data_IF_971385661147
#
_entry.id   IF_971385661147
#
_cell.length_a   1.000
_cell.length_b   1.000
_cell.length_c   1.000
_cell.angle_alpha   90.00
_cell.angle_beta   90.00
_cell.angle_gamma   90.00
#
_symmetry.space_group_name_H-M   'P 1'
#
loop_
_entity.id
_entity.type
_entity.pdbx_description
1 polymer ?
#
# COMPACT_ATOMS: atom_id res chain seq x y z
N UNK A 1 24.77 7.57 12.86
CA UNK A 1 24.74 6.80 10.91
C UNK A 1 23.02 7.41 10.81
N UNK A 2 23.32 8.34 9.56
CA UNK A 2 21.93 8.47 9.12
C UNK A 2 21.57 8.17 7.79
N UNK A 3 20.28 7.53 8.82
CA UNK A 3 19.90 6.20 7.48
C UNK A 3 19.00 6.88 6.49
N UNK A 4 19.10 8.22 6.52
CA UNK A 4 18.23 8.79 5.17
C UNK A 4 18.60 8.46 4.04
N UNK A 5 19.48 8.21 3.73
CA UNK A 5 19.87 7.90 2.38
C UNK A 5 19.69 6.68 1.69
N UNK A 6 19.40 5.62 2.68
CA UNK A 6 19.14 4.18 2.52
C UNK A 6 17.44 3.89 2.78
N UNK A 7 16.79 4.92 3.24
CA UNK A 7 15.59 4.61 3.73
C UNK A 7 13.91 4.49 2.85
N UNK A 8 13.40 4.16 2.46
CA UNK A 8 12.33 3.50 1.58
C UNK A 8 10.61 4.63 1.75
N UNK A 9 11.21 5.22 2.78
CA UNK A 9 9.84 6.87 2.64
C UNK A 9 11.00 7.84 2.25
N UNK A 10 12.18 8.09 2.60
CA UNK A 10 13.07 9.11 1.51
C UNK A 10 13.06 9.12 0.18
N UNK A 11 13.37 8.06 -0.11
CA UNK A 11 13.05 7.75 -1.70
C UNK A 11 11.77 7.57 -2.59
N UNK A 12 10.66 7.46 -1.82
CA UNK A 12 9.51 7.38 -2.23
C UNK A 12 9.16 9.45 -1.95
N UNK A 13 9.46 10.06 -1.31
CA UNK A 13 9.27 11.23 -0.89
C UNK A 13 9.99 12.13 -2.07
N UNK A 14 11.47 11.89 -2.62
CA UNK A 14 12.86 12.22 -3.76
C UNK A 14 11.91 11.80 -4.85
N UNK A 15 10.84 10.43 -4.98
CA UNK A 15 10.15 10.14 -6.20
C UNK A 15 8.85 10.93 -6.08
N UNK A 16 8.60 11.20 -5.59
CA UNK A 16 6.80 11.73 -5.89
C UNK A 16 5.80 10.55 -5.43
N UNK A 17 6.70 9.77 -4.85
CA UNK A 17 5.43 8.60 -4.87
C UNK A 17 4.45 8.47 -3.51
N UNK A 18 3.35 8.68 -3.43
CA UNK A 18 2.69 9.10 -2.09
C UNK A 18 3.24 7.69 -1.07
N UNK A 19 3.01 7.99 0.38
CA UNK A 19 2.69 6.98 1.01
C UNK A 19 1.35 7.28 1.77
N UNK A 20 0.93 5.81 2.01
CA UNK A 20 -0.81 6.00 2.88
C UNK A 20 -0.13 5.09 4.13
N UNK A 21 -0.61 5.51 5.02
CA UNK A 21 -0.42 4.90 6.64
C UNK A 21 -1.88 4.68 7.92
N UNK A 22 -1.97 3.48 7.13
CA UNK A 22 -4.16 3.43 7.63
C UNK A 22 -4.11 3.44 9.21
N UNK A 23 -2.79 2.87 9.86
CA UNK A 23 -2.74 2.79 11.36
C UNK A 23 -1.75 3.94 12.01
N UNK A 24 -1.69 4.74 11.78
CA UNK A 24 -0.33 5.39 12.27
C UNK A 24 -0.54 5.81 13.58
N UNK A 25 -1.21 5.66 14.44
CA UNK A 25 -1.26 5.88 15.82
C UNK A 25 -0.94 5.24 16.41
N UNK A 26 -0.48 3.70 15.55
CA UNK A 26 -0.40 2.71 16.20
C UNK A 26 1.31 1.88 15.41
N UNK A 27 1.95 3.38 15.65
CA UNK A 27 3.58 3.11 15.08
C UNK A 27 4.35 4.01 16.60
N UNK A 28 5.90 4.17 16.12
CA UNK A 28 6.56 4.85 17.00
C UNK A 28 6.55 6.37 16.70
N UNK A 29 6.16 6.62 15.29
CA UNK A 29 5.78 8.04 14.94
C UNK A 29 4.36 8.57 15.37
N UNK A 30 3.37 7.65 15.59
CA UNK A 30 2.26 8.11 16.14
C UNK A 30 2.58 8.24 18.06
N UNK A 31 3.68 7.81 18.49
CA UNK A 31 4.13 8.01 19.69
C UNK A 31 4.29 9.62 19.77
N UNK A 32 4.99 10.10 18.55
CA UNK A 32 5.90 11.58 18.61
C UNK A 32 4.34 12.29 18.40
N UNK A 33 3.38 12.07 17.92
CA UNK A 33 2.06 12.92 17.67
C UNK A 33 1.38 13.00 19.05
N UNK A 34 1.44 12.03 19.86
CA UNK A 34 1.14 12.28 21.55
C UNK A 34 1.72 13.38 21.97
N UNK A 35 3.62 12.66 22.24
CA UNK A 35 4.55 13.69 22.81
C UNK A 35 4.02 15.18 22.26
N UNK A 36 3.56 15.48 20.87
CA UNK A 36 3.26 16.87 20.02
C UNK A 36 1.50 17.20 20.66
N UNK A 37 0.88 16.63 21.32
CA UNK A 37 -0.43 17.16 21.46
C UNK A 37 -0.13 17.44 22.92
N UNK A 38 0.46 16.88 23.65
CA UNK A 38 0.98 16.97 25.09
C UNK A 38 1.54 18.27 25.20
N UNK A 39 2.55 18.74 24.44
CA UNK A 39 3.13 19.86 24.40
C UNK A 39 2.53 20.97 23.61
N UNK A 40 1.63 21.29 23.01
CA UNK A 40 0.72 22.36 21.97
C UNK A 40 -1.04 21.83 22.07
N UNK A 41 -1.37 21.32 23.53
CA UNK A 41 -2.76 21.19 23.96
C UNK A 41 -3.63 22.10 23.14
N UNK A 42 -3.25 23.08 22.65
CA UNK A 42 -4.62 24.48 22.27
C UNK A 42 -4.28 24.24 20.51
N UNK A 43 -3.43 23.64 20.33
CA UNK A 43 -3.04 23.71 18.38
C UNK A 43 -2.38 22.57 18.87
N UNK A 44 -2.53 21.33 17.85
CA UNK A 44 -1.40 20.56 17.48
C UNK A 44 -2.20 19.73 15.80
N UNK A 45 -1.02 18.83 15.47
CA UNK A 45 -1.28 18.44 14.59
C UNK A 45 -2.48 17.56 14.58
N UNK A 46 -3.21 16.90 13.49
CA UNK A 46 -3.94 15.52 13.63
C UNK A 46 -4.05 14.75 12.14
N UNK A 47 -4.39 13.67 11.97
CA UNK A 47 -4.27 12.90 10.89
C UNK A 47 -5.73 12.82 10.63
N UNK A 48 -6.11 13.04 9.10
CA UNK A 48 -7.62 13.11 8.96
C UNK A 48 -7.08 11.40 7.56
N UNK A 49 -7.50 10.27 8.69
CA UNK A 49 -7.38 8.85 8.07
C UNK A 49 -8.48 8.83 6.87
N UNK A 50 -9.72 9.26 7.11
CA UNK A 50 -10.69 9.00 6.09
C UNK A 50 -10.09 9.92 4.84
N UNK A 51 -9.81 11.19 4.76
CA UNK A 51 -8.66 12.06 3.50
C UNK A 51 -7.91 10.84 2.97
N UNK A 52 -7.00 10.11 3.56
CA UNK A 52 -5.83 9.73 3.45
C UNK A 52 -6.66 8.52 2.93
N UNK A 53 -7.53 7.30 2.95
CA UNK A 53 -8.36 6.77 2.23
C UNK A 53 -8.94 7.27 1.28
N UNK A 54 -9.61 8.32 1.03
CA UNK A 54 -9.97 8.78 -0.14
C UNK A 54 -9.15 9.06 -1.11
N UNK A 55 -8.19 9.66 -0.89
CA UNK A 55 -7.00 9.94 -1.82
C UNK A 55 -6.29 9.03 -2.27
N UNK A 56 -5.83 7.75 -1.43
CA UNK A 56 -6.12 6.24 -1.93
C UNK A 56 -6.74 5.86 -3.17
N UNK A 57 -7.92 6.06 -2.66
CA UNK A 57 -9.05 5.27 -3.97
C UNK A 57 -9.07 6.45 -5.28
N UNK A 58 -8.69 7.97 -5.24
CA UNK A 58 -8.51 8.47 -6.15
C UNK A 58 -7.38 7.80 -7.00
N UNK A 59 -6.62 7.48 -6.30
CA UNK A 59 -5.13 7.35 -7.21
C UNK A 59 -5.92 5.79 -7.96
N UNK A 60 -6.72 4.97 -7.66
CA UNK A 60 -7.26 3.86 -7.73
C UNK A 60 -8.31 4.26 -8.88
N UNK A 61 -9.28 5.11 -8.96
CA UNK A 61 -10.07 5.78 -10.01
C UNK A 61 -9.79 6.29 -11.11
N UNK A 62 -8.03 6.68 -10.86
CA UNK A 62 -7.40 7.75 -12.13
C UNK A 62 -6.69 6.47 -12.54
N UNK A 63 -6.37 5.50 -12.38
CA UNK A 63 -5.67 4.38 -12.72
C UNK A 63 -6.24 3.77 -13.84
N UNK A 64 -6.00 3.15 -14.83
CA UNK A 64 -6.26 2.79 -16.09
C UNK A 64 -6.32 1.18 -15.80
N UNK A 65 -5.28 0.62 -14.91
CA UNK A 65 -5.40 -0.77 -14.43
C UNK A 65 -4.11 -0.54 -13.13
N UNK A 66 -4.27 -1.62 -12.00
CA UNK A 66 -3.57 -2.00 -11.09
C UNK A 66 -3.11 -2.66 -10.51
N UNK A 67 -1.81 -3.32 -9.81
CA UNK A 67 -1.50 -4.33 -9.39
C UNK A 67 -0.93 -4.11 -7.92
N UNK A 68 -0.98 -4.87 -7.11
CA UNK A 68 -0.38 -4.86 -5.65
C UNK A 68 0.72 -5.84 -5.38
N UNK A 69 1.44 -4.87 -4.72
CA UNK A 69 2.95 -6.25 -4.26
C UNK A 69 2.84 -5.87 -2.70
N UNK A 70 2.44 -7.01 -1.82
CA UNK A 70 2.07 -7.08 -0.91
C UNK A 70 3.45 -7.87 -0.05
N UNK A 71 3.38 -7.19 1.21
CA UNK A 71 4.66 -7.99 1.81
C UNK A 71 4.31 -7.86 3.02
N UNK A 72 3.72 -8.99 3.87
CA UNK A 72 2.71 -9.84 4.96
C UNK A 72 1.41 -9.56 4.59
N UNK A 73 0.41 -8.87 5.69
CA UNK A 73 -0.17 -8.91 5.41
C UNK A 73 -1.41 -7.84 6.48
N UNK A 74 -2.38 -7.64 7.15
CA UNK A 74 -2.65 -6.81 8.29
C UNK A 74 -3.72 -5.62 7.33
N UNK A 75 -3.91 -4.83 7.93
CA UNK A 75 -4.57 -3.39 7.69
C UNK A 75 -4.17 -3.07 6.15
N UNK A 76 -2.57 -2.36 5.97
CA UNK A 76 -2.20 -2.17 4.83
C UNK A 76 -2.84 -3.10 3.60
N UNK A 77 -2.76 -4.42 3.73
CA UNK A 77 -3.54 -5.23 2.61
C UNK A 77 -4.97 -4.81 2.62
N UNK A 78 -5.72 -4.98 3.86
CA UNK A 78 -7.30 -4.33 3.31
C UNK A 78 -7.37 -3.44 3.10
N UNK A 79 -7.07 -2.21 3.45
CA UNK A 79 -6.99 -0.44 3.24
C UNK A 79 -6.34 -0.27 1.29
N UNK A 80 -5.26 -1.23 0.65
CA UNK A 80 -5.31 -0.73 -0.38
C UNK A 80 -6.21 -1.92 -1.78
N UNK A 81 -6.49 -2.99 -1.22
CA UNK A 81 -7.65 -3.85 -1.83
C UNK A 81 -9.10 -2.64 -1.63
N UNK A 82 -9.08 -2.71 -0.45
CA UNK A 82 -11.02 -2.21 -0.31
C UNK A 82 -10.88 -0.73 -1.39
N UNK A 83 -9.75 0.01 -2.03
CA UNK A 83 -10.11 1.08 -2.78
C UNK A 83 -10.91 0.97 -3.77
N UNK A 84 -11.36 -0.65 -4.23
CA UNK A 84 -12.30 -1.07 -5.54
C UNK A 84 -13.62 -0.06 -4.99
N UNK A 85 -14.06 -1.22 -3.47
CA UNK A 85 -15.03 -0.91 -2.81
C UNK A 85 -15.57 0.33 -2.93
N UNK A 86 -14.74 0.77 -2.35
CA UNK A 86 -14.70 2.46 -1.72
C UNK A 86 -15.31 3.35 -3.20
N UNK A 87 -14.42 3.19 -4.18
CA UNK A 87 -14.78 3.28 -5.69
C UNK A 87 -16.27 3.14 -6.38
N UNK A 88 -16.44 2.19 -6.09
CA UNK A 88 -17.98 1.90 -6.33
C UNK A 88 -18.97 2.44 -5.17
N UNK A 89 -18.43 2.64 -4.15
CA UNK A 89 -19.22 3.15 -3.20
C UNK A 89 -19.73 4.86 -3.57
N UNK A 90 -18.56 5.05 -4.02
CA UNK A 90 -18.51 6.55 -4.78
C UNK A 90 -19.29 6.78 -5.83
N UNK A 91 -19.57 5.63 -6.89
CA UNK A 91 -20.77 6.00 -7.87
C UNK A 91 -19.53 5.67 -9.00
N UNK A 92 -18.18 5.10 -8.62
CA UNK A 92 -17.29 5.18 -10.16
C UNK A 92 -17.23 3.70 -10.33
N UNK A 93 -16.99 3.75 -11.67
CA UNK A 93 -16.82 1.89 -12.38
C UNK A 93 -15.10 1.85 -12.16
N UNK A 94 -14.18 1.11 -11.40
CA UNK A 94 -13.08 0.89 -11.59
C UNK A 94 -13.02 -0.48 -11.71
N UNK A 95 -12.04 -1.48 -12.42
CA UNK A 95 -11.50 -2.34 -12.99
C UNK A 95 -11.03 -2.84 -11.14
N UNK A 96 -11.14 -4.57 -11.33
CA UNK A 96 -10.28 -5.18 -9.82
C UNK A 96 -8.89 -5.17 -10.21
N UNK A 97 -8.13 -5.14 -9.13
CA UNK A 97 -6.59 -4.84 -9.24
C UNK A 97 -6.25 -6.32 -10.08
N UNK A 98 -5.71 -5.80 -11.16
CA UNK A 98 -5.40 -6.89 -12.39
C UNK A 98 -4.28 -7.72 -12.00
N UNK A 99 -3.14 -7.67 -10.95
CA UNK A 99 -1.89 -8.35 -10.62
C UNK A 99 -2.00 -8.20 -9.08
N UNK A 100 -1.74 -9.56 -8.40
CA UNK A 100 -1.37 -9.12 -6.87
C UNK A 100 -0.43 -10.41 -6.62
N UNK A 101 0.63 -10.03 -6.00
CA UNK A 101 1.27 -10.82 -5.71
C UNK A 101 1.63 -10.61 -3.48
N UNK A 102 1.39 -11.56 -3.36
CA UNK A 102 1.85 -11.27 -1.45
C UNK A 102 2.76 -12.43 -1.00
N UNK A 103 3.75 -11.68 -0.10
CA UNK A 103 4.62 -12.43 0.10
C UNK A 103 4.15 -12.45 1.93
N UNK A 104 4.23 -13.66 2.28
CA UNK A 104 3.73 -13.66 3.79
C UNK A 104 4.40 -15.32 4.31
N UNK A 105 4.54 -15.20 5.53
CA UNK A 105 4.74 -16.40 6.42
C UNK A 105 3.50 -17.03 7.26
N UNK A 106 2.34 -16.34 6.97
CA UNK A 106 1.03 -16.44 8.00
C UNK A 106 0.65 -17.48 7.06
N UNK A 107 0.29 -18.61 7.53
CA UNK A 107 -1.09 -19.12 7.04
C UNK A 107 -2.09 -18.88 6.48
N UNK A 108 -3.34 -19.55 5.87
CA UNK A 108 -4.27 -18.74 5.28
C UNK A 108 -5.15 -18.43 6.45
N UNK A 109 -5.23 -19.36 7.32
CA UNK A 109 -5.88 -19.42 8.89
C UNK A 109 -5.74 -18.12 9.85
N UNK A 110 -4.79 -17.86 9.46
CA UNK A 110 -3.97 -16.77 10.46
C UNK A 110 -4.91 -15.17 10.32
N UNK A 111 -5.06 -14.75 10.85
CA UNK A 111 -5.24 -13.33 11.22
C UNK A 111 -4.27 -12.34 10.54
N UNK A 112 -3.09 -12.92 10.88
CA UNK A 112 -1.90 -11.82 10.18
C UNK A 112 -1.91 -11.67 8.56
N UNK A 113 -2.72 -12.87 8.17
CA UNK A 113 -3.03 -12.81 6.62
C UNK A 113 -4.19 -12.06 6.16
N UNK A 114 -5.13 -11.58 7.43
CA UNK A 114 -6.27 -10.50 6.91
C UNK A 114 -7.39 -11.45 6.86
N UNK A 115 -7.26 -13.01 7.45
CA UNK A 115 -8.38 -14.00 7.53
C UNK A 115 -8.65 -13.83 5.89
N UNK A 116 -8.02 -13.44 4.94
CA UNK A 116 -8.62 -13.70 3.73
C UNK A 116 -7.05 -13.96 2.37
N UNK A 117 -7.34 -15.11 1.64
CA UNK A 117 -6.19 -15.33 0.94
C UNK A 117 -6.62 -14.06 -0.71
N UNK A 118 -5.74 -14.12 -1.44
CA UNK A 118 -6.09 -13.52 -2.66
C UNK A 118 -6.91 -14.04 -3.30
N UNK A 119 -7.24 -15.67 -3.18
CA UNK A 119 -8.43 -15.95 -3.92
C UNK A 119 -9.48 -15.49 -3.04
N UNK A 120 -9.72 -15.15 -1.88
CA UNK A 120 -10.99 -14.84 -1.25
C UNK A 120 -10.79 -13.29 -1.33
N UNK A 121 -10.28 -12.65 -1.45
CA UNK A 121 -10.00 -10.97 -2.06
C UNK A 121 -10.62 -11.05 -3.58
N UNK A 122 -10.27 -12.26 -4.28
CA UNK A 122 -10.95 -12.14 -5.73
C UNK A 122 -12.78 -12.50 -5.37
N UNK A 123 -13.04 -13.10 -4.29
CA UNK A 123 -14.49 -13.45 -4.40
C UNK A 123 -15.52 -11.98 -3.95
N UNK A 124 -14.88 -11.41 -3.36
CA UNK A 124 -15.36 -9.59 -3.13
C UNK A 124 -14.99 -8.77 -4.23
N UNK A 125 -14.36 -9.54 -5.62
CA UNK A 125 -14.47 -8.27 -6.71
C UNK A 125 -12.97 -7.18 -6.27
N UNK A 126 -12.32 -7.73 -5.38
CA UNK A 126 -11.16 -6.98 -5.39
C UNK A 126 -10.20 -7.26 -5.93
N UNK A 127 -9.41 -8.45 -6.23
CA UNK A 127 -8.65 -8.68 -7.19
C UNK A 127 -8.77 -9.78 -8.02
N UNK A 128 -8.46 -9.98 -9.21
CA UNK A 128 -9.06 -10.41 -10.77
C UNK A 128 -8.16 -12.35 -10.46
N UNK A 129 -8.64 -12.85 -10.43
CA UNK A 129 -8.40 -14.35 -10.04
C UNK A 129 -7.15 -15.00 -11.17
N UNK A 130 -7.04 -14.29 -12.67
CA UNK A 130 -6.11 -14.59 -13.43
C UNK A 130 -4.51 -14.60 -13.66
N UNK A 131 -4.30 -13.37 -12.45
CA UNK A 131 -2.92 -13.08 -12.03
C UNK A 131 -2.61 -12.60 -10.66
N UNK A 132 -2.82 -13.94 -9.73
CA UNK A 132 -2.82 -13.65 -8.52
C UNK A 132 -1.60 -14.94 -7.70
N UNK A 133 -1.00 -14.43 -6.99
CA UNK A 133 0.25 -15.15 -6.55
C UNK A 133 0.59 -15.35 -5.08
N UNK A 134 0.03 -16.36 -4.32
CA UNK A 134 0.74 -16.37 -2.77
C UNK A 134 2.22 -16.80 -2.80
N UNK A 135 3.17 -16.01 -2.37
CA UNK A 135 4.21 -16.53 -1.39
C UNK A 135 4.39 -17.13 -0.36
N UNK A 136 4.29 -17.93 0.11
CA UNK A 136 4.59 -18.33 1.54
C UNK A 136 6.14 -18.54 2.09
N UNK A 137 6.54 -17.22 2.50
CA UNK A 137 8.01 -17.27 2.86
C UNK A 137 8.39 -16.12 3.45
N UNK A 138 9.40 -15.81 3.87
CA UNK A 138 9.88 -14.92 5.09
C UNK A 138 10.23 -13.55 3.65
N UNK A 139 10.08 -12.42 4.14
CA UNK A 139 10.51 -11.34 3.19
C UNK A 139 11.88 -10.95 3.34
N UNK A 140 12.39 -11.05 4.16
CA UNK A 140 13.79 -10.46 3.97
C UNK A 140 14.72 -11.83 2.61
N UNK A 141 14.31 -12.76 2.93
CA UNK A 141 14.68 -14.09 2.07
C UNK A 141 14.51 -13.54 0.62
N UNK A 142 13.33 -13.57 0.44
CA UNK A 142 12.66 -13.52 -1.21
C UNK A 142 12.86 -12.15 -1.62
N UNK A 143 12.16 -11.26 -1.32
CA UNK A 143 12.09 -9.96 -1.21
C UNK A 143 13.44 -9.00 -2.42
N UNK A 144 14.74 -9.56 -1.63
CA UNK A 144 15.46 -8.84 -2.43
C UNK A 144 16.34 -9.84 -3.69
N UNK A 145 15.62 -11.18 -3.52
CA UNK A 145 15.66 -11.72 -5.28
C UNK A 145 14.77 -11.11 -6.20
N UNK A 146 13.97 -10.69 -5.71
CA UNK A 146 12.51 -10.25 -6.35
C UNK A 146 12.87 -9.05 -7.33
N UNK A 147 13.71 -8.18 -5.99
CA UNK A 147 13.55 -6.94 -6.48
C UNK A 147 15.16 -6.88 -7.70
N UNK A 148 16.05 -7.66 -7.06
CA UNK A 148 17.49 -7.98 -8.22
C UNK A 148 17.00 -8.57 -9.61
N UNK A 149 15.59 -9.28 -9.73
CA UNK A 149 15.50 -9.68 -11.14
C UNK A 149 15.00 -8.36 -11.65
N UNK A 150 13.76 -7.93 -11.20
CA UNK A 150 13.06 -6.70 -11.66
C UNK A 150 14.15 -5.69 -11.98
N UNK A 151 15.35 -5.06 -11.27
CA UNK A 151 16.13 -4.22 -11.26
C UNK A 151 17.05 -4.84 -12.48
N UNK A 152 17.60 -5.77 -12.83
CA UNK A 152 18.21 -6.45 -13.88
C UNK A 152 17.77 -6.56 -15.70
N UNK A 153 15.90 -6.86 -15.03
CA UNK A 153 15.05 -6.97 -16.28
C UNK A 153 15.23 -5.18 -16.85
N UNK A 154 15.37 -4.49 -15.85
CA UNK A 154 15.04 -2.74 -16.10
C UNK A 154 13.90 -2.14 -16.83
N UNK A 155 12.78 -3.13 -16.76
CA UNK A 155 11.50 -3.07 -17.75
C UNK A 155 11.19 -1.87 -17.31
N UNK A 156 11.43 -1.23 -16.11
CA UNK A 156 10.78 -0.03 -15.53
C UNK A 156 11.32 1.12 -16.21
N UNK A 157 12.81 1.38 -17.01
CA UNK A 157 13.23 2.07 -17.44
C UNK A 157 12.09 2.59 -19.00
N UNK A 158 11.37 1.72 -19.61
CA UNK A 158 10.74 1.90 -20.82
C UNK A 158 9.60 2.27 -20.38
N UNK A 159 9.21 2.55 -19.49
CA UNK A 159 7.21 3.31 -18.98
C UNK A 159 7.73 4.35 -18.38
N UNK A 160 6.66 5.28 -18.71
CA UNK A 160 6.45 6.56 -18.32
C UNK A 160 6.21 6.60 -16.95
N UNK A 161 6.96 7.33 -15.87
CA UNK A 161 6.48 7.80 -14.96
C UNK A 161 5.30 8.72 -14.13
N UNK A 162 4.91 8.26 -13.84
CA UNK A 162 3.58 8.36 -13.18
C UNK A 162 3.42 9.42 -11.85
N UNK A 163 3.01 10.60 -11.73
CA UNK A 163 3.09 11.22 -10.40
C UNK A 163 2.04 11.85 -9.71
N UNK A 164 2.06 10.86 -9.06
CA UNK A 164 0.32 10.74 -8.23
C UNK A 164 0.34 12.16 -7.14
N UNK A 165 1.19 12.30 -6.94
CA UNK A 165 0.95 13.71 -6.15
C UNK A 165 0.81 14.81 -6.54
N UNK A 166 0.69 14.56 -8.20
CA UNK A 166 0.04 15.96 -8.52
C UNK A 166 -1.75 15.80 -8.90
N UNK A 167 -2.01 14.85 -7.95
CA UNK A 167 -3.73 14.55 -8.47
C UNK A 167 -3.79 15.43 -7.43
N UNK A 168 -3.44 15.36 -6.01
CA UNK A 168 -3.79 16.43 -4.99
C UNK A 168 -3.59 17.83 -4.64
N UNK A 169 -3.01 18.35 -5.87
CA UNK A 169 -2.37 19.93 -5.32
C UNK A 169 -1.86 20.79 -6.34
#
# INVERSE_FOLDING_TARGET
MCIRDSSLIETAYDNNVPIFCPAFTDSSAGFGLVIHQEKNPKKHMTIDSIREFRELTEIKIQSKGSGLFMIGGGVPKNFIQDTVICAELLGKEVDMHKYAVQITVADSRDGACSSSTLKEASSWGKVDVTKEQMVFAEATSVLPLIASDAYHKAEWKNRERKNFSKIFG
#
